data_IF_759387435485
#
_entry.id   IF_759387435485
#
_cell.length_a   1.000
_cell.length_b   1.000
_cell.length_c   1.000
_cell.angle_alpha   90.00
_cell.angle_beta   90.00
_cell.angle_gamma   90.00
#
_symmetry.space_group_name_H-M   'P 1'
#
loop_
_entity.id
_entity.type
_entity.pdbx_description
1 polymer ?
#
# COMPACT_ATOMS: atom_id res chain seq x y z
N UNK A 1 -19.37 -57.94 2.05
CA UNK A 1 -17.92 -56.96 1.35
C UNK A 1 -18.63 -55.22 0.76
N UNK A 2 -20.04 -55.50 0.17
CA UNK A 2 -20.46 -54.41 -0.67
C UNK A 2 -20.91 -53.75 0.09
N UNK A 3 -21.43 -54.00 1.75
CA UNK A 3 -22.28 -52.92 2.45
C UNK A 3 -21.39 -52.11 3.49
N UNK A 4 -20.20 -52.99 3.82
CA UNK A 4 -19.08 -52.02 4.47
C UNK A 4 -18.56 -51.16 3.53
N UNK A 5 -18.03 -51.23 2.15
CA UNK A 5 -17.69 -50.59 1.55
C UNK A 5 -18.48 -49.28 1.19
N UNK A 6 -19.76 -49.27 1.23
CA UNK A 6 -20.97 -48.31 1.03
C UNK A 6 -20.63 -47.50 2.35
N UNK A 7 -20.69 -48.09 3.54
CA UNK A 7 -20.78 -47.30 4.90
C UNK A 7 -19.54 -46.22 4.60
N UNK A 8 -18.47 -47.08 4.44
CA UNK A 8 -16.88 -46.06 4.61
C UNK A 8 -16.96 -45.35 3.73
N UNK A 9 -17.71 -45.17 1.88
CA UNK A 9 -17.53 -44.20 1.43
C UNK A 9 -18.44 -43.50 1.90
N UNK A 10 -19.59 -43.64 2.29
CA UNK A 10 -20.37 -42.50 3.32
C UNK A 10 -19.67 -41.58 4.14
N UNK A 11 -19.08 -42.47 5.02
CA UNK A 11 -18.46 -41.54 6.46
C UNK A 11 -17.52 -40.72 5.98
N UNK A 12 -17.06 -40.88 4.94
CA UNK A 12 -15.70 -40.15 4.31
C UNK A 12 -16.19 -39.14 3.98
N UNK A 13 -17.21 -39.29 2.58
CA UNK A 13 -17.99 -38.29 2.19
C UNK A 13 -18.70 -36.83 3.08
N UNK A 14 -19.00 -37.61 4.44
CA UNK A 14 -19.59 -36.60 5.27
C UNK A 14 -18.68 -36.18 5.76
N UNK A 15 -17.67 -36.39 6.32
CA UNK A 15 -16.43 -36.11 6.69
C UNK A 15 -15.47 -34.90 6.40
N UNK A 16 -15.68 -35.19 4.60
CA UNK A 16 -14.89 -34.19 3.63
C UNK A 16 -15.81 -33.11 3.45
N UNK A 17 -17.28 -33.35 2.91
CA UNK A 17 -18.12 -32.36 3.11
C UNK A 17 -18.71 -31.48 4.23
N UNK A 18 -17.74 -31.94 5.58
CA UNK A 18 -17.96 -31.36 7.06
C UNK A 18 -16.17 -30.64 6.81
N UNK A 19 -15.38 -30.91 6.23
CA UNK A 19 -14.02 -30.13 6.51
C UNK A 19 -14.32 -29.29 5.69
N UNK A 20 -15.09 -29.55 4.33
CA UNK A 20 -15.28 -28.25 3.61
C UNK A 20 -16.18 -27.37 3.79
N UNK A 21 -17.30 -27.76 4.64
CA UNK A 21 -18.30 -26.86 5.29
C UNK A 21 -17.38 -25.59 6.52
N UNK A 22 -16.52 -26.40 7.36
CA UNK A 22 -16.18 -25.86 8.18
C UNK A 22 -14.80 -24.29 7.42
N UNK A 23 -13.96 -25.22 6.39
CA UNK A 23 -13.65 -24.32 6.17
C UNK A 23 -14.49 -23.38 5.13
N UNK A 24 -15.08 -23.18 4.47
CA UNK A 24 -15.81 -22.19 3.81
C UNK A 24 -16.59 -21.35 4.84
N UNK A 25 -17.20 -21.84 5.79
CA UNK A 25 -17.57 -20.75 6.97
C UNK A 25 -16.74 -20.23 7.62
N UNK A 26 -15.53 -20.53 7.96
CA UNK A 26 -14.21 -20.02 8.53
C UNK A 26 -13.15 -19.01 7.79
N UNK A 27 -13.57 -19.15 6.28
CA UNK A 27 -12.57 -18.27 5.54
C UNK A 27 -12.76 -16.95 5.83
N UNK A 28 -11.61 -16.07 5.59
CA UNK A 28 -12.20 -14.62 5.93
C UNK A 28 -12.67 -14.03 4.58
N UNK A 29 -12.51 -14.73 3.41
CA UNK A 29 -12.67 -14.20 2.23
C UNK A 29 -14.36 -14.59 1.91
N UNK A 30 -14.56 -13.67 0.70
CA UNK A 30 -16.10 -13.76 -0.06
C UNK A 30 -15.73 -12.78 -1.10
N UNK A 31 -15.03 -13.86 -1.82
CA UNK A 31 -14.68 -13.31 -3.47
C UNK A 31 -15.59 -12.98 -4.75
N UNK A 32 -15.40 -12.17 -5.52
CA UNK A 32 -16.33 -11.83 -6.31
C UNK A 32 -15.22 -11.77 -7.63
N UNK A 33 -16.22 -12.47 -8.60
CA UNK A 33 -15.44 -12.91 -10.32
C UNK A 33 -14.42 -11.64 -10.63
N UNK A 34 -13.73 -12.25 -10.58
CA UNK A 34 -12.40 -10.56 -11.68
C UNK A 34 -13.19 -10.50 -13.00
N UNK A 35 -13.11 -9.23 -13.49
CA UNK A 35 -12.90 -8.74 -15.20
C UNK A 35 -11.76 -8.04 -15.14
N UNK A 36 -10.91 -8.24 -15.69
CA UNK A 36 -9.86 -7.55 -16.35
C UNK A 36 -10.16 -6.48 -17.48
N UNK A 37 -10.21 -5.76 -17.91
CA UNK A 37 -9.80 -4.93 -19.43
C UNK A 37 -8.70 -5.85 -19.92
N UNK A 38 -9.37 -5.47 -21.28
CA UNK A 38 -8.09 -6.08 -22.59
C UNK A 38 -7.00 -5.27 -22.11
N UNK A 39 -5.58 -6.24 -22.13
CA UNK A 39 -4.33 -4.92 -22.37
C UNK A 39 -4.59 -4.49 -23.31
N UNK A 40 -3.88 -2.82 -23.27
CA UNK A 40 -3.58 -2.11 -24.10
C UNK A 40 -2.83 -2.68 -25.13
N UNK A 41 -2.46 -2.34 -26.56
CA UNK A 41 -1.98 -2.84 -27.57
C UNK A 41 -0.06 -2.15 -27.05
N UNK A 42 0.81 -2.81 -27.18
CA UNK A 42 2.06 -2.43 -27.26
C UNK A 42 2.79 -1.90 -28.46
N UNK A 43 1.90 -0.48 -28.32
CA UNK A 43 2.22 0.68 -29.55
C UNK A 43 2.11 1.83 -28.80
N UNK A 44 3.19 2.72 -29.45
CA UNK A 44 3.29 4.36 -29.59
C UNK A 44 3.65 4.16 -27.52
N UNK A 45 3.21 5.16 -26.84
CA UNK A 45 4.22 4.90 -25.26
C UNK A 45 4.11 3.49 -24.72
N UNK A 46 3.24 2.61 -25.05
CA UNK A 46 3.84 1.30 -24.70
C UNK A 46 4.64 0.91 -25.35
N UNK A 47 4.86 1.07 -26.62
CA UNK A 47 5.86 0.27 -27.36
C UNK A 47 7.22 -0.26 -26.31
N UNK A 48 7.82 -1.72 -26.79
CA UNK A 48 8.73 -1.77 -26.01
C UNK A 48 10.32 -1.26 -26.17
N UNK A 49 10.59 -1.15 -25.23
CA UNK A 49 11.68 0.10 -25.16
C UNK A 49 13.07 -0.79 -24.34
N UNK A 50 14.09 0.51 -24.40
CA UNK A 50 15.55 -0.20 -23.56
C UNK A 50 15.87 0.62 -22.87
N UNK A 51 15.23 1.90 -22.33
CA UNK A 51 15.57 2.78 -21.93
C UNK A 51 16.39 2.70 -20.35
N UNK A 52 15.37 2.19 -19.41
CA UNK A 52 16.16 1.23 -18.35
C UNK A 52 17.41 0.55 -18.62
N UNK A 53 17.88 0.05 -19.69
CA UNK A 53 18.96 -0.93 -19.60
C UNK A 53 19.96 -0.15 -19.58
N UNK A 54 21.20 -0.74 -18.60
CA UNK A 54 22.57 -0.33 -18.19
C UNK A 54 22.03 1.31 -17.09
N UNK A 55 21.26 1.13 -16.64
CA UNK A 55 20.98 1.84 -15.32
C UNK A 55 21.55 1.75 -13.48
N UNK A 56 22.21 2.35 -13.40
CA UNK A 56 23.19 2.04 -11.71
C UNK A 56 22.14 1.74 -11.10
N UNK A 57 22.77 0.81 -10.06
CA UNK A 57 21.41 0.80 -8.75
C UNK A 57 22.15 1.29 -7.63
N UNK A 58 21.92 1.48 -7.00
CA UNK A 58 22.27 2.44 -5.78
C UNK A 58 21.67 1.40 -4.33
N UNK A 59 22.47 1.37 -3.28
CA UNK A 59 22.49 0.93 -2.06
C UNK A 59 21.74 -0.50 -2.52
N UNK A 60 22.42 -1.61 -2.97
CA UNK A 60 22.01 -2.79 -3.50
C UNK A 60 22.67 -3.33 -1.92
N UNK A 61 22.09 -4.08 -1.14
CA UNK A 61 22.14 -4.88 -0.22
C UNK A 61 22.49 -3.78 1.22
N UNK A 62 22.19 -2.59 0.80
CA UNK A 62 22.15 -1.90 2.19
C UNK A 62 20.99 -1.13 2.40
N UNK A 63 20.20 -1.07 1.32
CA UNK A 63 18.25 -0.57 1.46
C UNK A 63 17.77 -1.98 1.08
N UNK A 64 16.82 -2.27 2.15
CA UNK A 64 15.69 -3.78 2.18
C UNK A 64 14.78 -3.06 1.39
N UNK A 65 13.94 -3.76 0.71
CA UNK A 65 12.40 -3.66 0.09
C UNK A 65 12.19 -2.30 0.35
N UNK A 66 12.42 -1.02 -0.58
CA UNK A 66 12.51 0.19 -0.58
C UNK A 66 11.00 0.29 -1.22
N UNK A 67 9.95 0.80 -1.57
CA UNK A 67 8.86 1.41 -2.05
C UNK A 67 8.85 2.44 -2.50
N UNK A 68 8.61 3.42 -1.89
CA UNK A 68 8.65 4.60 -2.60
C UNK A 68 9.89 5.88 -2.55
N UNK A 69 10.03 6.80 -3.34
CA UNK A 69 10.74 7.96 -2.96
C UNK A 69 10.52 9.43 -3.17
N UNK A 70 11.41 10.29 -1.90
CA UNK A 70 11.27 11.66 -1.67
C UNK A 70 12.66 12.04 -1.59
N UNK A 71 12.38 13.15 -2.58
CA UNK A 71 13.65 13.87 -2.83
C UNK A 71 13.25 15.37 -1.99
N UNK A 72 14.72 15.72 -0.98
CA UNK A 72 14.45 16.76 -0.75
C UNK A 72 15.08 18.27 -1.10
N UNK A 73 14.81 19.48 -0.50
CA UNK A 73 15.54 20.78 -1.37
C UNK A 73 17.12 20.71 -1.55
N UNK A 74 17.90 19.70 -0.57
CA UNK A 74 19.28 19.47 -1.01
C UNK A 74 19.61 18.29 -1.79
N UNK A 75 18.57 17.80 -2.38
CA UNK A 75 18.91 16.59 -2.99
C UNK A 75 19.08 15.44 -2.37
N UNK A 76 18.47 14.99 -1.22
CA UNK A 76 19.29 13.56 0.04
C UNK A 76 17.73 13.05 -0.81
N UNK A 77 17.77 11.73 -1.08
CA UNK A 77 16.94 10.81 -0.81
C UNK A 77 16.32 9.63 0.26
N UNK A 78 15.29 10.27 0.52
CA UNK A 78 14.22 9.40 1.43
C UNK A 78 14.02 8.26 1.28
N UNK A 79 14.05 7.29 1.67
CA UNK A 79 12.91 5.72 1.01
C UNK A 79 12.35 5.25 2.19
N UNK A 80 11.30 4.50 3.02
CA UNK A 80 10.67 3.85 3.54
C UNK A 80 10.84 2.04 2.69
N UNK A 81 11.90 1.29 3.67
CA UNK A 81 12.47 -0.04 4.42
C UNK A 81 11.55 -0.81 4.71
N UNK A 82 11.76 -2.26 4.40
CA UNK A 82 11.03 -3.10 4.91
C UNK A 82 11.21 -4.00 6.57
N UNK A 83 12.28 -3.39 6.57
CA UNK A 83 12.93 -3.52 8.10
C UNK A 83 12.68 -2.26 9.16
N UNK A 84 11.72 -1.28 8.68
CA UNK A 84 11.05 -0.39 9.52
C UNK A 84 12.08 1.15 9.54
N UNK A 85 12.96 0.96 9.33
CA UNK A 85 13.71 2.17 8.86
C UNK A 85 13.29 3.12 7.96
N UNK A 86 13.18 4.39 7.64
CA UNK A 86 13.66 5.56 6.76
C UNK A 86 14.70 5.58 6.63
N UNK A 87 15.26 5.38 5.17
CA UNK A 87 16.93 5.60 4.90
C UNK A 87 16.83 6.40 4.28
N UNK A 88 18.10 7.43 4.46
CA UNK A 88 18.57 8.34 3.90
C UNK A 88 19.89 8.62 2.83
N UNK A 89 19.76 8.43 1.69
CA UNK A 89 20.58 8.61 0.53
C UNK A 89 21.46 10.01 0.45
N UNK A 90 22.62 10.21 1.27
CA UNK A 90 23.01 11.74 1.01
C UNK A 90 24.14 11.96 -0.25
N UNK A 91 24.05 13.46 -1.01
CA UNK A 91 24.45 13.47 -2.13
C UNK A 91 25.52 13.11 -2.67
N UNK A 92 26.34 12.70 -1.67
CA UNK A 92 27.74 11.97 -2.01
C UNK A 92 27.71 10.83 -2.10
N UNK A 93 26.20 9.33 -1.88
CA UNK A 93 25.88 8.72 -2.20
C UNK A 93 26.06 8.01 -0.90
N UNK A 94 26.37 7.95 0.34
CA UNK A 94 26.33 7.28 1.53
C UNK A 94 24.86 7.13 2.22
N UNK A 95 24.78 6.04 2.69
CA UNK A 95 23.74 5.76 3.02
C UNK A 95 23.41 5.53 4.35
N UNK A 96 22.17 5.90 5.27
CA UNK A 96 22.57 6.32 6.41
C UNK A 96 21.08 6.00 6.98
N UNK A 97 20.89 5.28 7.83
CA UNK A 97 19.89 4.87 8.49
C UNK A 97 19.07 6.34 9.45
N UNK A 98 18.33 6.77 9.08
CA UNK A 98 17.97 8.14 9.36
C UNK A 98 17.16 8.19 10.53
N UNK A 99 15.84 7.44 10.23
CA UNK A 99 14.68 7.64 11.42
C UNK A 99 14.28 6.11 11.25
N UNK A 100 14.21 5.11 12.32
CA UNK A 100 13.52 4.14 12.77
C UNK A 100 11.85 4.14 13.34
N UNK A 101 10.88 3.72 12.15
CA UNK A 101 9.54 3.77 12.35
C UNK A 101 8.85 2.87 12.87
N UNK A 102 9.79 1.20 12.86
CA UNK A 102 9.31 0.18 13.71
C UNK A 102 8.27 -0.68 13.22
N UNK A 103 7.53 0.15 12.16
CA UNK A 103 6.64 -0.58 11.37
C UNK A 103 6.82 -0.80 9.72
N UNK A 104 5.83 -0.70 8.91
CA UNK A 104 6.63 -0.79 7.22
C UNK A 104 5.81 0.44 6.83
N UNK A 105 7.01 1.40 6.63
CA UNK A 105 6.95 2.36 5.82
C UNK A 105 6.55 2.03 4.29
N UNK A 106 5.60 2.70 3.62
CA UNK A 106 5.42 2.14 2.53
C UNK A 106 5.52 3.34 1.43
N UNK A 107 4.66 4.56 1.04
CA UNK A 107 4.60 5.64 0.60
C UNK A 107 5.49 6.97 0.86
N UNK A 108 6.49 7.96 0.97
CA UNK A 108 7.13 9.03 1.51
C UNK A 108 7.30 10.16 0.69
N UNK A 109 6.86 11.30 1.37
CA UNK A 109 6.58 12.55 0.53
C UNK A 109 7.68 13.72 1.66
N UNK A 110 8.01 14.33 1.06
CA UNK A 110 9.07 15.47 1.71
C UNK A 110 7.84 16.59 1.90
N UNK A 111 7.51 16.65 3.55
CA UNK A 111 6.50 17.59 4.06
C UNK A 111 6.75 19.59 4.02
N UNK A 112 5.85 20.31 3.77
CA UNK A 112 6.12 21.74 3.49
C UNK A 112 7.64 22.78 4.60
N UNK A 113 7.41 21.90 5.31
CA UNK A 113 8.98 22.34 6.49
C UNK A 113 9.98 21.27 6.60
N UNK A 114 10.08 20.63 5.91
CA UNK A 114 11.27 19.44 5.59
C UNK A 114 11.38 18.15 6.21
N UNK A 115 10.00 17.89 6.77
CA UNK A 115 9.52 16.50 7.25
C UNK A 115 9.01 15.80 6.49
N UNK A 116 9.43 14.36 6.45
CA UNK A 116 8.72 13.52 5.84
C UNK A 116 7.82 13.02 6.51
N UNK A 117 6.70 12.99 5.50
CA UNK A 117 5.29 12.35 5.54
C UNK A 117 5.09 11.04 4.77
N UNK A 118 4.58 10.26 5.89
CA UNK A 118 4.71 8.52 5.72
C UNK A 118 3.66 8.02 5.75
N UNK A 119 3.48 7.17 4.52
CA UNK A 119 2.12 6.14 4.90
C UNK A 119 2.72 5.11 5.35
N UNK A 120 2.33 4.37 6.24
CA UNK A 120 3.15 2.97 7.31
C UNK A 120 1.63 2.38 7.27
N UNK A 121 2.19 1.16 6.53
CA UNK A 121 1.28 0.00 6.68
C UNK A 121 0.75 -0.44 8.05
N UNK A 122 1.06 0.09 8.67
CA UNK A 122 0.79 -0.55 10.28
C UNK A 122 -0.03 0.43 11.07
N UNK A 123 0.87 1.49 11.19
CA UNK A 123 0.66 2.89 11.97
C UNK A 123 0.20 3.79 11.34
N UNK A 124 -0.43 3.93 10.11
CA UNK A 124 -1.34 4.76 9.19
C UNK A 124 -0.48 6.06 9.07
N UNK A 125 -1.04 7.46 8.55
CA UNK A 125 0.16 8.41 8.22
C UNK A 125 0.41 9.30 9.44
N UNK A 126 2.00 9.02 9.40
CA UNK A 126 2.96 9.70 10.22
C UNK A 126 3.53 11.04 9.49
N UNK A 127 3.79 11.71 10.59
CA UNK A 127 5.07 13.09 10.26
C UNK A 127 5.86 12.98 11.10
N UNK A 128 6.92 12.91 10.45
CA UNK A 128 8.98 12.00 11.15
C UNK A 128 9.87 12.87 10.37
N UNK A 129 10.44 13.43 11.71
CA UNK A 129 11.90 13.86 11.66
C UNK A 129 12.33 13.79 12.22
N UNK A 130 14.20 13.91 12.23
CA UNK A 130 15.00 12.84 12.82
C UNK A 130 14.90 12.76 14.10
N UNK A 131 14.46 11.26 14.54
CA UNK A 131 14.38 10.66 15.79
C UNK A 131 12.96 10.56 16.29
N UNK A 132 12.60 11.53 15.31
CA UNK A 132 10.57 12.09 16.34
C UNK A 132 9.63 11.10 14.95
N UNK A 133 8.71 10.44 15.80
CA UNK A 133 7.75 10.07 14.81
C UNK A 133 6.39 10.62 15.92
N UNK A 134 5.25 11.48 15.23
CA UNK A 134 3.83 11.57 14.99
C UNK A 134 3.16 10.74 14.22
N UNK A 135 2.33 9.73 15.00
CA UNK A 135 1.09 9.59 14.61
C UNK A 135 0.00 10.70 13.92
N UNK A 136 -0.27 11.11 12.72
CA UNK A 136 -1.40 11.80 12.70
C UNK A 136 -2.84 11.72 12.00
N UNK A 137 -2.71 10.42 11.79
CA UNK A 137 -3.95 9.83 11.18
C UNK A 137 -3.99 8.36 11.24
N UNK A 138 -4.75 7.76 12.05
CA UNK A 138 -5.48 6.38 11.85
C UNK A 138 -6.49 5.29 11.46
N UNK A 139 -7.46 6.76 11.42
CA UNK A 139 -8.82 6.12 10.70
C UNK A 139 -9.57 7.31 10.09
N UNK A 140 -10.45 7.33 9.08
CA UNK A 140 -11.50 8.02 8.48
C UNK A 140 -12.96 7.13 8.46
N UNK A 141 -14.22 8.25 9.03
CA UNK A 141 -15.34 8.06 9.16
C UNK A 141 -15.89 7.36 9.89
N UNK A 142 -14.16 6.73 11.03
CA UNK A 142 -14.79 5.74 11.98
C UNK A 142 -14.14 4.08 11.37
N UNK A 143 -13.95 4.07 10.55
CA UNK A 143 -13.48 3.06 10.28
C UNK A 143 -11.34 3.29 9.95
N UNK A 144 -10.98 2.13 11.03
CA UNK A 144 -9.36 2.63 10.87
C UNK A 144 -8.49 1.54 9.49
N UNK A 145 -7.65 2.38 9.53
CA UNK A 145 -6.43 1.91 7.96
C UNK A 145 -5.99 0.50 8.28
N UNK A 146 -6.50 -0.66 7.24
CA UNK A 146 -5.31 -1.68 8.20
C UNK A 146 -3.68 -1.71 6.69
N UNK A 147 -4.37 -0.85 6.08
CA UNK A 147 -2.99 -0.63 4.79
C UNK A 147 -2.71 0.64 3.67
N UNK A 148 -1.87 1.74 4.35
CA UNK A 148 -1.52 2.70 4.03
C UNK A 148 -0.62 2.96 3.48
N UNK A 149 -1.10 3.24 2.14
CA UNK A 149 0.52 3.10 1.09
C UNK A 149 0.50 4.30 -0.10
N UNK A 150 0.08 4.90 -0.33
CA UNK A 150 0.74 5.52 -1.07
C UNK A 150 -0.14 7.24 -1.00
N UNK A 151 0.90 8.27 -0.39
CA UNK A 151 0.79 10.05 -0.56
C UNK A 151 1.56 10.78 -1.18
N UNK A 152 0.67 12.11 -1.54
CA UNK A 152 1.03 13.28 -1.89
C UNK A 152 0.52 14.33 -0.87
N UNK A 153 1.25 15.84 -1.44
CA UNK A 153 1.39 16.78 -0.16
C UNK A 153 0.91 17.85 -1.05
N UNK A 154 0.11 18.88 -0.80
CA UNK A 154 -0.27 19.92 -1.46
C UNK A 154 0.32 21.23 -1.04
N UNK A 155 0.45 22.12 -1.86
CA UNK A 155 1.20 23.91 -1.38
C UNK A 155 0.25 24.10 0.02
N UNK A 156 -1.05 23.68 0.00
CA UNK A 156 -1.58 24.32 1.76
C UNK A 156 -1.51 23.28 2.84
N UNK A 157 -0.70 22.19 2.61
CA UNK A 157 -0.31 21.53 3.55
C UNK A 157 -0.89 19.83 3.05
N UNK A 158 -2.75 20.52 2.63
CA UNK A 158 -3.34 19.20 2.63
C UNK A 158 -2.83 18.32 2.11
N UNK A 159 -3.19 16.64 2.65
CA UNK A 159 -2.44 15.59 2.20
C UNK A 159 -3.19 14.21 2.04
N UNK A 160 -3.36 14.27 0.82
CA UNK A 160 -3.63 13.01 -0.45
C UNK A 160 -2.88 11.68 0.19
N UNK A 161 -3.74 10.62 0.36
CA UNK A 161 -3.23 9.24 0.47
C UNK A 161 -4.42 8.08 0.25
N UNK A 162 -3.63 7.18 0.11
CA UNK A 162 -4.45 6.17 0.17
C UNK A 162 -4.33 4.74 1.23
N UNK A 163 -5.47 4.15 1.55
CA UNK A 163 -5.67 3.18 2.16
C UNK A 163 -6.10 1.94 1.10
N UNK A 164 -5.30 0.92 0.85
CA UNK A 164 -5.07 -0.10 -0.24
C UNK A 164 -6.37 -0.87 0.33
N UNK A 165 -6.30 -1.14 1.41
CA UNK A 165 -7.27 -2.32 1.83
C UNK A 165 -7.70 -1.96 3.04
N UNK A 166 -9.13 -1.86 3.36
CA UNK A 166 -9.66 -1.19 5.34
C UNK A 166 -9.61 -2.74 5.82
N UNK A 167 -10.24 -3.58 5.02
CA UNK A 167 -9.93 -5.11 5.05
C UNK A 167 -8.74 -5.89 5.63
N UNK A 168 -8.05 -5.93 4.56
CA UNK A 168 -6.67 -7.08 5.09
C UNK A 168 -5.12 -5.79 5.30
N UNK A 169 -4.89 -6.47 5.98
CA UNK A 169 -3.48 -6.05 6.27
C UNK A 169 -2.50 -6.54 5.68
N UNK A 170 -1.25 -5.84 5.96
CA UNK A 170 -0.36 -5.54 4.49
C UNK A 170 -0.08 -7.53 5.04
N UNK A 171 0.51 -8.10 5.50
CA UNK A 171 0.39 -9.85 6.00
C UNK A 171 -0.59 -10.55 5.51
N UNK A 172 -1.56 -9.97 5.02
CA UNK A 172 -2.64 -10.79 4.34
C UNK A 172 -3.46 -9.74 2.78
N UNK A 173 -2.54 -9.52 2.38
CA UNK A 173 -2.69 -8.65 1.25
C UNK A 173 -3.13 -9.67 0.10
N UNK A 174 -2.22 -10.80 0.00
CA UNK A 174 -2.73 -11.69 -0.78
C UNK A 174 -4.37 -12.30 -0.82
N UNK A 175 -4.72 -11.86 0.40
CA UNK A 175 -6.32 -12.57 0.12
C UNK A 175 -6.99 -11.28 -0.30
N UNK A 176 -6.37 -9.78 -0.20
CA UNK A 176 -7.30 -9.02 -0.93
C UNK A 176 -7.66 -9.09 -2.62
N UNK A 177 -6.19 -9.77 -2.89
CA UNK A 177 -6.29 -10.25 -4.27
C UNK A 177 -7.15 -11.45 -4.77
N UNK A 178 -7.20 -12.36 -4.02
CA UNK A 178 -8.06 -13.42 -4.05
C UNK A 178 -9.60 -13.00 -3.90
N UNK A 179 -9.68 -12.42 -3.03
CA UNK A 179 -11.29 -11.92 -2.48
C UNK A 179 -11.67 -11.30 -4.11
N UNK A 180 -10.89 -10.17 -4.53
CA UNK A 180 -11.19 -9.56 -5.50
C UNK A 180 -12.34 -8.55 -5.42
N UNK A 181 -12.25 -8.29 -3.93
CA UNK A 181 -13.46 -6.98 -3.68
C UNK A 181 -12.89 -5.70 -3.47
N UNK A 182 -13.63 -4.35 -3.32
CA UNK A 182 -12.99 -3.09 -3.46
C UNK A 182 -13.18 -2.37 -1.96
N UNK A 183 -11.82 -3.23 -1.27
CA UNK A 183 -11.75 -2.87 -0.05
C UNK A 183 -10.66 -1.53 0.23
N UNK A 184 -10.48 -0.49 -0.66
CA UNK A 184 -9.40 0.52 -0.61
C UNK A 184 -10.19 1.74 -0.64
N UNK A 185 -9.60 2.82 -0.41
CA UNK A 185 -10.20 4.21 -0.28
C UNK A 185 -9.03 4.96 -0.68
N UNK A 186 -9.74 6.70 -1.08
CA UNK A 186 -8.36 7.79 -1.05
C UNK A 186 -9.14 8.36 -0.01
N UNK A 187 -8.08 9.40 0.30
CA UNK A 187 -8.75 10.17 1.86
C UNK A 187 -7.49 11.65 1.75
N UNK A 188 -7.89 11.85 2.65
CA UNK A 188 -7.55 13.97 2.72
C UNK A 188 -7.29 14.01 3.91
N UNK A 189 -6.35 14.12 4.44
CA UNK A 189 -6.27 14.77 5.46
C UNK A 189 -5.96 16.41 5.36
N UNK A 190 -7.04 17.27 6.40
CA UNK A 190 -6.46 18.86 6.70
C UNK A 190 -6.08 19.11 8.18
N UNK A 191 -4.60 19.56 7.70
CA UNK A 191 -3.63 19.58 8.60
C UNK A 191 -4.23 20.77 9.91
N UNK A 192 -5.04 21.90 8.98
CA UNK A 192 -5.32 22.76 9.88
C UNK A 192 -6.43 22.46 10.86
N UNK A 193 -7.72 21.42 10.51
CA UNK A 193 -8.73 21.10 11.69
C UNK A 193 -7.69 19.29 12.27
N UNK A 194 -7.00 18.95 12.21
CA UNK A 194 -6.42 17.83 11.83
C UNK A 194 -7.48 16.15 11.23
N UNK A 195 -8.26 17.02 10.76
CA UNK A 195 -9.42 15.44 10.40
C UNK A 195 -9.15 15.11 8.87
N UNK A 196 -9.29 13.72 8.98
CA UNK A 196 -9.54 13.00 7.86
C UNK A 196 -10.82 12.83 7.42
N UNK A 197 -10.51 12.69 5.70
CA UNK A 197 -12.20 12.46 4.76
C UNK A 197 -11.93 12.07 4.02
N UNK A 198 -13.07 10.52 4.21
CA UNK A 198 -12.69 9.72 2.53
C UNK A 198 -13.31 10.54 1.27
N UNK A 199 -12.04 10.59 0.53
CA UNK A 199 -13.03 11.22 -0.80
C UNK A 199 -13.13 10.18 -1.68
N UNK A 200 -13.33 8.93 -1.66
CA UNK A 200 -13.41 8.18 -2.69
C UNK A 200 -13.32 6.65 -2.20
N UNK A 201 -14.30 5.60 -2.10
CA UNK A 201 -14.50 4.46 -1.35
C UNK A 201 -14.54 2.90 -2.68
N UNK A 202 -14.44 2.27 -1.90
CA UNK A 202 -14.68 1.17 -3.04
C UNK A 202 -13.81 0.98 -4.28
N UNK A 203 -12.06 0.78 -3.98
CA UNK A 203 -12.03 0.80 -4.56
C UNK A 203 -10.62 -0.60 -4.49
N UNK A 204 -10.20 -0.61 -6.03
CA UNK A 204 -9.60 -2.09 -5.82
C UNK A 204 -8.27 -1.83 -5.51
N UNK A 205 -8.18 -2.00 -4.25
CA UNK A 205 -6.03 -1.80 -3.84
C UNK A 205 -5.87 -0.46 -4.35
N UNK A 206 -6.28 0.56 -3.90
CA UNK A 206 -5.64 1.84 -4.10
C UNK A 206 -4.79 1.88 -3.46
N UNK A 207 -3.30 2.68 -4.49
CA UNK A 207 -1.77 2.42 -3.99
C UNK A 207 -1.82 3.43 -4.50
N UNK A 208 -0.36 4.37 -5.47
CA UNK A 208 0.36 5.40 -5.28
C UNK A 208 -1.15 6.60 -5.61
N UNK A 209 -0.68 7.24 -5.12
CA UNK A 209 -1.35 9.02 -5.13
C UNK A 209 -0.11 9.85 -5.94
N UNK A 210 -0.38 10.70 -6.74
CA UNK A 210 0.44 12.02 -7.39
C UNK A 210 -0.54 13.49 -7.53
N UNK A 211 -0.06 14.44 -7.12
CA UNK A 211 -0.62 15.33 -7.12
C UNK A 211 -0.27 16.34 -8.79
N UNK A 212 -0.93 16.79 -10.11
CA UNK A 212 -0.26 17.80 -11.05
C UNK A 212 0.45 19.24 -10.44
N UNK A 213 1.28 19.02 -11.09
CA UNK A 213 1.90 20.56 -11.23
C UNK A 213 1.37 21.62 -10.51
N UNK A 214 0.34 21.79 -10.80
CA UNK A 214 -0.70 22.99 -11.34
C UNK A 214 -1.81 22.97 -9.93
N UNK A 215 -1.97 21.49 -8.89
CA UNK A 215 -2.28 20.97 -8.06
C UNK A 215 -4.14 20.94 -8.82
N UNK A 216 -4.56 21.11 -9.72
CA UNK A 216 -5.86 21.07 -10.40
C UNK A 216 -6.44 19.70 -10.79
N UNK A 217 -5.63 18.53 -10.24
CA UNK A 217 -6.06 17.21 -10.43
C UNK A 217 -4.76 16.54 -9.56
N UNK A 218 -5.72 15.27 -9.40
CA UNK A 218 -4.32 14.31 -8.94
C UNK A 218 -4.97 13.18 -9.19
N UNK A 219 -3.52 12.25 -9.49
CA UNK A 219 -3.88 10.62 -10.55
C UNK A 219 -3.84 10.10 -8.97
N UNK A 220 -4.24 8.44 -9.09
CA UNK A 220 -3.98 7.20 -8.34
C UNK A 220 -4.11 5.98 -9.20
N UNK A 221 -3.82 5.11 -8.56
CA UNK A 221 -3.94 3.71 -9.20
C UNK A 221 -4.71 2.79 -8.40
N UNK A 222 -5.12 2.08 -9.32
CA UNK A 222 -5.88 0.86 -8.17
C UNK A 222 -4.88 0.02 -9.02
N UNK A 223 -4.64 -1.08 -7.93
CA UNK A 223 -3.51 -2.16 -8.51
C UNK A 223 -4.18 -3.14 -9.45
N UNK A 224 -5.46 -3.99 -9.15
CA UNK A 224 -6.26 -4.51 -9.91
C UNK A 224 -7.54 -3.99 -11.21
N UNK A 225 -7.62 -2.60 -11.36
CA UNK A 225 -8.05 -2.80 -12.23
C UNK A 225 -7.63 -2.24 -13.29
#
# INVERSE_FOLDING_TARGET
MGLYLNVMVTVASIAIASVWLAVVKNSPLDPLPATYPSRPKEEGVFAHNALLHGVEKIGVGQVSGPEDLAVDSHGRIYTGCSDGWIKRVETDGQIVNWTYVGGRPLGVVVGLHEEILVCDAYQGLLNVTEGKIQVISTEADGLKYKLTDGLDVAKDGTIYFTDASHKFDLNQFPLDFLECRPNGRLLKYDPSTGKTTVLLKDLFFANGVALSEKQDFFVFCETFK
#
